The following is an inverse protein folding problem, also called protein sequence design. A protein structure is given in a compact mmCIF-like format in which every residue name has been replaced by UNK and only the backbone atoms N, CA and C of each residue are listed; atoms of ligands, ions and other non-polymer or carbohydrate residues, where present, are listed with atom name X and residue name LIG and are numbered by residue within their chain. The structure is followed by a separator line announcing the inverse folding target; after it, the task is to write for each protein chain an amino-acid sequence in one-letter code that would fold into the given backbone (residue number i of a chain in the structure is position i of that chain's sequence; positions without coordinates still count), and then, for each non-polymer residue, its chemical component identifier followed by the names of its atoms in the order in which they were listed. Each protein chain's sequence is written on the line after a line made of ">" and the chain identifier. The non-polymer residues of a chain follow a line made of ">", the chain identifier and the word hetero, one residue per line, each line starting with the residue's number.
data_IF_137836005874
#
_entry.id   IF_137836005874
#
_cell.length_a   1.000
_cell.length_b   1.000
_cell.length_c   1.000
_cell.angle_alpha   90.00
_cell.angle_beta   90.00
_cell.angle_gamma   90.00
#
_symmetry.space_group_name_H-M   'P 1'
#
loop_
_entity.id
_entity.type
_entity.pdbx_description
1 polymer ?
#
# COMPACT_ATOMS: atom_id res chain seq x y z
N UNK A 1 69.25 3.80 77.17
CA UNK A 1 69.41 2.61 76.75
C UNK A 1 67.97 2.28 75.22
N UNK A 2 68.49 1.70 74.13
CA UNK A 2 67.20 0.80 73.32
C UNK A 2 65.99 1.88 73.01
N UNK A 3 65.33 2.12 71.59
CA UNK A 3 65.50 1.84 70.63
C UNK A 3 64.49 2.02 69.77
N UNK A 4 64.38 2.38 68.71
CA UNK A 4 63.70 2.43 67.40
C UNK A 4 62.23 2.56 67.81
N UNK A 5 61.45 3.06 66.91
CA UNK A 5 61.26 3.96 65.30
C UNK A 5 59.91 4.04 65.06
N UNK A 6 59.69 4.90 64.43
CA UNK A 6 58.23 5.91 64.31
C UNK A 6 57.49 5.43 63.23
N UNK A 7 55.81 6.04 62.71
CA UNK A 7 54.84 6.33 61.57
C UNK A 7 53.88 6.04 62.60
N UNK A 8 52.61 6.40 61.97
CA UNK A 8 52.20 7.98 61.32
C UNK A 8 50.79 7.98 61.45
N UNK A 9 49.96 9.32 61.30
CA UNK A 9 48.11 9.35 60.89
C UNK A 9 47.25 8.40 60.47
N UNK A 10 46.62 8.55 61.27
CA UNK A 10 45.34 7.70 59.86
C UNK A 10 43.79 8.02 60.97
N UNK A 11 43.34 8.91 60.31
CA UNK A 11 42.12 9.54 60.73
C UNK A 11 41.42 8.98 59.36
N UNK A 12 39.85 8.20 59.23
CA UNK A 12 39.21 7.70 58.58
C UNK A 12 37.98 7.97 59.14
N UNK A 13 36.96 9.61 58.51
CA UNK A 13 35.39 9.29 58.98
C UNK A 13 34.95 8.24 58.43
N UNK A 14 33.68 7.30 58.68
CA UNK A 14 33.30 6.23 57.87
C UNK A 14 32.04 7.42 57.30
N UNK A 15 31.57 7.78 55.78
CA UNK A 15 31.00 8.46 55.14
C UNK A 15 30.20 7.18 55.08
N UNK A 16 28.85 7.59 55.27
CA UNK A 16 27.67 5.92 55.01
C UNK A 16 27.23 6.61 53.62
N UNK A 17 27.29 6.12 52.59
CA UNK A 17 26.53 6.16 51.44
C UNK A 17 25.24 5.64 51.23
N UNK A 18 24.49 6.40 51.12
CA UNK A 18 22.83 5.69 50.92
C UNK A 18 23.18 5.47 49.36
N UNK A 19 23.45 4.05 49.27
CA UNK A 19 23.12 3.51 47.56
C UNK A 19 21.51 3.89 47.25
N UNK A 20 21.51 5.05 46.16
CA UNK A 20 20.23 4.70 45.43
C UNK A 20 20.21 3.81 44.75
N UNK A 21 18.90 2.49 44.87
CA UNK A 21 18.80 1.59 43.99
C UNK A 21 19.05 1.67 42.61
N UNK A 22 19.35 1.22 41.58
CA UNK A 22 18.99 1.63 40.14
C UNK A 22 17.85 1.00 39.74
N UNK A 23 16.69 1.86 39.57
CA UNK A 23 15.62 1.62 38.64
C UNK A 23 16.00 1.17 37.42
N UNK A 24 15.71 -0.85 37.78
CA UNK A 24 15.26 -1.08 36.08
C UNK A 24 14.26 -1.09 35.20
N UNK A 25 14.68 -0.06 34.11
CA UNK A 25 13.75 0.25 33.69
C UNK A 25 13.40 -1.21 33.12
N UNK A 26 12.36 -1.56 32.58
CA UNK A 26 12.04 -2.96 32.60
C UNK A 26 11.83 -2.35 30.67
N UNK A 27 13.00 -2.94 29.91
CA UNK A 27 12.77 -1.85 28.45
C UNK A 27 11.60 -2.95 27.64
N UNK A 28 10.71 -2.14 27.32
CA UNK A 28 9.65 -2.86 26.65
C UNK A 28 10.19 -3.78 25.49
N UNK A 29 9.64 -4.76 26.04
CA UNK A 29 9.79 -5.99 24.80
C UNK A 29 8.99 -6.08 23.55
N UNK A 30 8.95 -4.56 23.02
CA UNK A 30 8.67 -4.07 21.77
C UNK A 30 9.57 -4.76 20.78
N UNK A 31 9.13 -5.65 19.80
CA UNK A 31 9.92 -6.08 18.79
C UNK A 31 9.48 -4.60 17.85
N UNK A 32 10.82 -3.80 17.13
CA UNK A 32 10.64 -3.21 16.74
C UNK A 32 10.95 -3.39 15.21
N UNK A 33 9.84 -4.96 14.24
CA UNK A 33 10.30 -5.80 13.17
C UNK A 33 10.06 -4.69 11.91
N UNK A 34 10.86 -4.48 11.21
CA UNK A 34 10.41 -4.35 9.93
C UNK A 34 10.25 -2.94 8.96
N UNK A 35 10.94 -1.91 9.00
CA UNK A 35 11.00 -0.69 8.56
C UNK A 35 11.38 -1.83 6.47
N UNK A 36 10.58 -1.97 5.82
CA UNK A 36 10.72 -2.47 4.54
C UNK A 36 10.21 -1.33 3.65
N UNK A 37 10.53 -1.02 2.78
CA UNK A 37 10.30 -0.46 1.31
C UNK A 37 10.28 -1.06 0.13
N UNK A 38 8.87 -1.21 0.18
CA UNK A 38 8.95 -1.83 -1.56
C UNK A 38 8.41 -0.42 -2.52
N UNK A 39 9.10 -0.54 -4.04
CA UNK A 39 8.61 0.17 -5.30
C UNK A 39 8.56 -0.40 -6.63
N UNK A 40 7.58 0.04 -7.03
CA UNK A 40 7.24 -0.86 -8.13
C UNK A 40 7.25 0.34 -9.56
N UNK A 41 7.11 0.01 -10.65
CA UNK A 41 6.62 0.69 -11.48
C UNK A 41 4.99 0.09 -11.64
N UNK A 42 4.44 1.28 -12.35
CA UNK A 42 2.74 0.46 -12.14
C UNK A 42 2.34 0.71 -13.79
N UNK A 43 2.15 0.09 -14.55
CA UNK A 43 2.46 -0.54 -16.26
C UNK A 43 1.01 -0.73 -16.50
N UNK A 44 0.34 -0.76 -17.56
CA UNK A 44 -1.12 -0.69 -18.47
C UNK A 44 -1.35 -2.01 -18.35
N UNK A 45 -2.20 -2.27 -17.80
CA UNK A 45 -3.03 -3.38 -17.41
C UNK A 45 -3.95 -3.90 -19.18
N UNK A 46 -4.21 -2.84 -19.71
CA UNK A 46 -4.86 -3.44 -21.14
C UNK A 46 -4.18 -3.46 -22.11
N UNK A 47 -4.72 -3.61 -23.59
CA UNK A 47 -4.26 -3.65 -24.37
C UNK A 47 -4.15 -2.00 -25.19
N UNK A 48 -2.84 -2.21 -26.19
CA UNK A 48 -2.63 -0.96 -26.44
C UNK A 48 -3.88 -0.33 -27.25
N UNK A 49 -4.73 -0.87 -27.73
CA UNK A 49 -5.46 -0.75 -28.52
C UNK A 49 -7.03 -0.22 -28.00
N UNK A 50 -7.33 -0.50 -26.61
CA UNK A 50 -8.09 0.03 -25.73
C UNK A 50 -7.71 1.51 -25.80
N UNK A 51 -8.54 2.49 -25.73
CA UNK A 51 -8.40 4.01 -26.06
C UNK A 51 -8.73 4.25 -24.44
N UNK A 52 -7.41 5.17 -24.49
CA UNK A 52 -7.00 5.95 -22.81
C UNK A 52 -6.77 5.32 -21.83
N UNK A 53 -6.41 4.08 -21.81
CA UNK A 53 -5.77 2.84 -21.02
C UNK A 53 -4.28 2.57 -20.93
N UNK A 54 -3.39 3.59 -21.29
CA UNK A 54 -1.82 3.23 -21.30
C UNK A 54 -1.01 4.21 -20.48
N UNK A 55 -2.00 4.64 -19.22
CA UNK A 55 -1.42 5.50 -18.17
C UNK A 55 0.17 5.11 -17.57
N UNK A 56 0.41 5.78 -17.09
CA UNK A 56 1.82 5.45 -16.21
C UNK A 56 2.07 5.53 -15.04
N UNK A 57 2.61 4.55 -13.98
CA UNK A 57 3.40 5.24 -12.84
C UNK A 57 4.10 4.36 -12.25
N UNK A 58 4.09 4.88 -10.87
CA UNK A 58 5.42 4.00 -9.49
C UNK A 58 3.86 4.31 -8.90
N UNK A 59 4.56 3.41 -7.27
CA UNK A 59 4.32 3.02 -6.08
C UNK A 59 5.35 2.83 -5.26
N UNK A 60 4.66 3.27 -3.66
CA UNK A 60 5.96 2.56 -3.01
C UNK A 60 5.04 2.46 -1.58
N UNK A 61 5.31 1.33 -1.19
CA UNK A 61 4.57 0.36 0.12
C UNK A 61 5.31 0.13 0.78
N UNK A 62 5.63 0.82 1.91
CA UNK A 62 6.18 0.77 3.54
C UNK A 62 4.98 0.20 4.65
N UNK A 63 6.64 -1.07 5.53
CA UNK A 63 5.72 -1.31 6.48
C UNK A 63 6.53 -0.69 7.62
N UNK A 64 6.07 0.16 8.47
CA UNK A 64 6.68 1.11 9.57
C UNK A 64 6.72 0.41 10.44
N UNK A 65 7.69 1.07 11.51
CA UNK A 65 8.20 0.01 13.15
C UNK A 65 6.81 0.14 13.94
N UNK A 66 5.93 0.87 13.63
CA UNK A 66 4.83 1.34 14.57
C UNK A 66 2.97 0.32 14.46
N UNK A 67 3.66 -0.68 13.24
CA UNK A 67 2.81 -1.69 12.76
C UNK A 67 1.53 -1.20 11.70
N UNK A 68 2.56 0.06 10.88
CA UNK A 68 1.23 0.90 10.17
C UNK A 68 2.14 0.62 8.64
N UNK A 69 1.12 0.89 7.80
CA UNK A 69 1.63 0.77 6.35
C UNK A 69 1.35 2.11 5.65
N UNK A 70 2.42 2.87 4.80
CA UNK A 70 2.63 4.04 4.27
C UNK A 70 2.25 3.67 2.54
N UNK A 71 1.51 4.03 1.96
CA UNK A 71 1.12 3.79 0.61
C UNK A 71 1.63 5.14 -0.01
N UNK A 72 2.41 5.05 -1.18
CA UNK A 72 2.20 6.09 -2.45
C UNK A 72 2.14 5.89 -3.23
N UNK A 73 1.34 6.09 -4.24
CA UNK A 73 0.79 6.49 -5.63
C UNK A 73 0.61 7.69 -6.39
N UNK A 74 1.49 7.51 -7.54
CA UNK A 74 1.75 8.35 -8.24
C UNK A 74 1.98 8.01 -10.11
N UNK A 75 0.78 8.89 -10.84
CA UNK A 75 0.37 8.40 -12.08
C UNK A 75 0.17 9.55 -12.70
N UNK A 76 -0.05 8.97 -14.24
CA UNK A 76 -0.04 10.07 -15.26
C UNK A 76 -0.64 9.54 -16.57
N UNK A 77 -1.55 10.04 -17.11
CA UNK A 77 -2.29 9.63 -18.25
C UNK A 77 -3.28 9.29 -17.91
N UNK A 78 -4.23 9.50 -16.57
CA UNK A 78 -5.46 8.98 -16.12
C UNK A 78 -6.65 9.72 -16.69
N UNK A 79 -7.33 9.51 -16.42
CA UNK A 79 -8.98 10.65 -17.03
C UNK A 79 -9.01 11.20 -15.93
N UNK A 80 -8.78 12.64 -16.87
CA UNK A 80 -8.45 14.39 -15.92
C UNK A 80 -9.76 14.11 -15.03
N UNK A 81 -9.56 15.05 -13.97
CA UNK A 81 -10.72 15.36 -13.25
C UNK A 81 -11.98 14.01 -12.70
N UNK A 82 -11.58 13.06 -12.80
CA UNK A 82 -12.34 11.50 -12.45
C UNK A 82 -11.51 11.08 -11.17
N UNK A 83 -12.52 10.44 -10.24
CA UNK A 83 -11.66 9.55 -8.96
C UNK A 83 -11.33 8.02 -9.92
N UNK A 84 -9.90 7.74 -9.23
CA UNK A 84 -9.52 6.18 -9.45
C UNK A 84 -9.68 5.35 -8.06
N UNK A 85 -10.37 4.64 -8.44
CA UNK A 85 -10.52 3.60 -7.72
C UNK A 85 -8.75 2.49 -7.31
N UNK A 86 -8.44 2.65 -5.70
CA UNK A 86 -7.52 1.82 -6.15
C UNK A 86 -7.56 0.97 -4.70
N UNK A 87 -6.34 0.11 -5.25
CA UNK A 87 -6.74 -1.18 -4.04
C UNK A 87 -5.18 -1.74 -3.65
N UNK A 88 -5.04 -2.46 -2.52
CA UNK A 88 -3.85 -3.37 -2.15
C UNK A 88 -4.55 -4.41 -2.51
N UNK A 89 -4.11 -5.57 -3.57
CA UNK A 89 -4.56 -6.90 -3.95
C UNK A 89 -3.31 -7.92 -3.13
N UNK A 90 -4.02 -9.18 -2.71
CA UNK A 90 -2.98 -10.18 -2.08
C UNK A 90 -3.95 -11.23 -1.69
N UNK A 91 -3.34 -12.56 -1.42
CA UNK A 91 -3.70 -13.25 -0.92
C UNK A 91 -3.12 -13.49 0.69
N UNK A 92 -3.18 -14.16 1.36
CA UNK A 92 -3.32 -14.51 2.64
C UNK A 92 -2.68 -15.80 2.48
N UNK A 93 -1.01 -16.03 2.44
CA UNK A 93 -0.29 -17.16 2.56
C UNK A 93 1.29 -17.40 1.65
N UNK A 94 1.76 -17.81 1.57
CA UNK A 94 3.36 -18.15 1.46
C UNK A 94 3.81 -18.34 0.00
N UNK A 95 2.85 -18.61 -1.02
CA UNK A 95 3.53 -18.18 -2.39
C UNK A 95 1.88 -19.05 -3.09
N UNK A 96 1.33 -17.89 -3.90
CA UNK A 96 0.92 -18.24 -5.41
C UNK A 96 1.57 -17.13 -6.19
N UNK A 97 1.35 -17.66 -7.78
CA UNK A 97 2.15 -16.99 -8.37
C UNK A 97 1.04 -15.19 -8.61
N UNK A 98 1.62 -14.32 -8.20
CA UNK A 98 0.77 -13.42 -7.14
C UNK A 98 1.22 -12.04 -8.30
N UNK A 99 0.58 -11.74 -9.36
CA UNK A 99 0.82 -10.49 -10.60
C UNK A 99 -0.21 -9.71 -11.10
N UNK A 100 0.87 -8.81 -11.68
CA UNK A 100 -0.21 -8.21 -12.76
C UNK A 100 -1.02 -8.66 -13.61
N UNK A 101 -2.38 -8.54 -13.89
CA UNK A 101 -2.96 -8.97 -15.34
C UNK A 101 -2.37 -8.30 -16.47
N UNK A 102 -2.35 -8.89 -17.71
CA UNK A 102 -2.05 -7.91 -18.87
C UNK A 102 -2.99 -8.75 -19.98
N UNK A 103 -3.36 -8.05 -21.01
CA UNK A 103 -4.16 -8.25 -21.96
C UNK A 103 -4.65 -9.75 -22.27
N UNK A 104 -3.61 -10.57 -21.89
CA UNK A 104 -3.87 -12.16 -22.28
C UNK A 104 -4.92 -12.55 -21.60
N UNK A 105 -5.67 -12.19 -20.29
CA UNK A 105 -6.52 -12.18 -19.45
C UNK A 105 -7.94 -11.99 -19.78
N UNK A 106 -7.85 -11.45 -20.82
CA UNK A 106 -9.39 -10.97 -21.93
C UNK A 106 -9.57 -12.42 -22.21
N UNK A 107 -10.28 -12.97 -21.25
CA UNK A 107 -11.00 -14.63 -21.47
C UNK A 107 -12.15 -15.04 -22.31
N UNK A 108 -13.29 -13.59 -22.46
CA UNK A 108 -14.38 -13.60 -23.24
C UNK A 108 -13.69 -13.11 -24.53
N UNK A 109 -12.80 -12.32 -24.83
CA UNK A 109 -12.47 -11.78 -26.26
C UNK A 109 -13.38 -10.60 -26.64
N UNK A 110 -14.34 -9.67 -25.10
CA UNK A 110 -14.27 -8.17 -25.63
C UNK A 110 -13.80 -7.56 -26.27
N UNK A 111 -12.29 -7.72 -25.58
CA UNK A 111 -11.16 -6.64 -25.56
C UNK A 111 -10.92 -5.62 -24.20
N UNK A 112 -11.54 -6.12 -23.08
CA UNK A 112 -11.43 -5.97 -21.92
C UNK A 112 -10.73 -6.88 -21.17
N UNK A 113 -9.60 -6.71 -20.08
CA UNK A 113 -8.94 -7.14 -19.21
C UNK A 113 -10.01 -6.76 -17.94
N UNK A 114 -10.99 -7.66 -17.22
CA UNK A 114 -12.11 -6.89 -16.31
C UNK A 114 -11.60 -6.97 -14.99
N UNK A 115 -11.85 -6.81 -14.02
CA UNK A 115 -11.75 -7.19 -12.70
C UNK A 115 -11.80 -8.56 -12.58
N UNK A 116 -13.11 -9.50 -12.61
CA UNK A 116 -13.22 -10.50 -12.40
C UNK A 116 -12.21 -11.42 -13.20
N UNK A 117 -11.34 -11.01 -14.49
CA UNK A 117 -10.26 -11.67 -15.14
C UNK A 117 -8.89 -11.34 -14.56
N UNK A 118 -9.02 -10.22 -13.72
CA UNK A 118 -7.97 -10.08 -13.05
C UNK A 118 -7.44 -10.71 -11.87
N UNK A 119 -8.99 -10.60 -11.21
CA UNK A 119 -8.81 -11.80 -9.73
C UNK A 119 -7.71 -12.93 -9.37
N UNK A 120 -7.58 -13.67 -10.33
CA UNK A 120 -6.79 -14.70 -10.43
C UNK A 120 -5.33 -14.69 -10.68
N UNK A 121 -4.89 -13.59 -10.71
CA UNK A 121 -3.69 -12.90 -10.94
C UNK A 121 -3.19 -12.28 -9.26
N UNK A 122 -4.03 -11.38 -9.48
CA UNK A 122 -3.43 -10.68 -8.05
C UNK A 122 -4.57 -10.87 -6.51
N UNK A 123 -5.54 -11.63 -6.61
CA UNK A 123 -6.17 -12.07 -5.30
C UNK A 123 -7.14 -10.66 -4.82
N UNK A 124 -7.65 -11.01 -3.79
CA UNK A 124 -8.63 -10.35 -3.04
C UNK A 124 -8.23 -8.84 -2.73
N UNK A 125 -8.79 -7.75 -2.18
CA UNK A 125 -9.17 -6.67 -2.11
C UNK A 125 -8.36 -7.16 -0.16
N UNK A 126 -7.46 -6.07 0.13
CA UNK A 126 -6.23 -6.37 1.22
C UNK A 126 -6.72 -5.21 1.70
N UNK A 127 -6.83 -4.12 0.96
CA UNK A 127 -7.19 -2.59 1.47
C UNK A 127 -7.48 -1.62 0.43
N UNK A 128 -8.92 -0.91 0.52
CA UNK A 128 -9.21 0.42 -0.56
C UNK A 128 -7.97 1.46 -0.26
N UNK A 129 -7.34 1.78 -1.37
CA UNK A 129 -6.98 2.99 -0.93
C UNK A 129 -7.75 4.23 -0.77
N UNK A 130 -8.28 4.28 -0.15
CA UNK A 130 -9.64 5.69 -0.18
C UNK A 130 -8.47 7.11 0.17
N UNK A 131 -8.68 8.34 0.78
CA UNK A 131 -8.05 9.36 0.61
C UNK A 131 -8.59 9.67 2.80
N UNK A 132 -10.02 9.03 3.02
CA UNK A 132 -10.25 9.32 4.54
C UNK A 132 -11.43 8.03 4.68
N UNK A 133 -12.00 7.92 5.49
CA UNK A 133 -12.70 6.91 6.59
C UNK A 133 -12.54 5.65 6.30
N UNK A 134 -13.20 4.39 5.66
CA UNK A 134 -13.28 3.15 5.88
C UNK A 134 -11.93 2.44 4.46
N UNK A 135 -11.12 1.75 5.19
CA UNK A 135 -10.29 1.57 3.89
C UNK A 135 -10.16 -0.80 3.72
N UNK A 136 -11.24 -0.47 4.08
CA UNK A 136 -11.91 -2.43 3.96
C UNK A 136 -12.09 -2.58 2.82
N UNK A 137 -12.43 -4.12 1.83
CA UNK A 137 -12.75 -4.35 0.84
C UNK A 137 -14.52 -3.64 0.52
N UNK A 138 -15.15 -3.38 1.42
CA UNK A 138 -15.87 -2.82 1.46
C UNK A 138 -16.45 -1.31 1.03
N UNK A 139 -15.03 -0.38 1.29
CA UNK A 139 -15.07 0.56 0.50
C UNK A 139 -14.58 0.22 -1.19
N UNK A 140 -14.73 -0.79 -1.86
CA UNK A 140 -13.77 -1.16 -3.28
C UNK A 140 -14.67 -0.11 -4.06
N UNK A 141 -15.98 0.26 -4.17
CA UNK A 141 -16.36 1.16 -4.97
C UNK A 141 -16.86 2.76 -4.50
N UNK A 142 -16.14 2.64 -3.13
CA UNK A 142 -16.75 4.15 -3.06
C UNK A 142 -15.71 5.31 -3.83
N UNK A 143 -16.05 5.21 -4.67
CA UNK A 143 -15.35 6.46 -6.16
C UNK A 143 -15.26 8.22 -5.08
N UNK A 144 -16.47 8.35 -4.41
CA UNK A 144 -16.48 10.14 -3.67
C UNK A 144 -14.99 9.91 -2.60
N UNK A 145 -14.58 8.53 -2.58
CA UNK A 145 -13.39 8.85 -1.41
C UNK A 145 -12.21 8.36 -1.59
N UNK A 146 -12.24 8.16 -3.26
CA UNK A 146 -10.72 7.79 -3.41
C UNK A 146 -9.97 8.92 -4.28
N UNK A 147 -8.92 9.24 -4.45
CA UNK A 147 -7.81 10.27 -5.28
C UNK A 147 -8.61 10.43 -6.33
N UNK A 148 -8.18 11.84 -6.64
CA UNK A 148 -9.19 12.33 -8.03
C UNK A 148 -7.91 13.05 -8.71
N UNK A 149 -7.62 12.33 -10.07
CA UNK A 149 -6.71 12.91 -10.90
C UNK A 149 -6.93 14.38 -11.03
N UNK A 150 -6.07 15.38 -11.33
CA UNK A 150 -6.17 16.68 -11.71
C UNK A 150 -6.12 16.64 -13.44
N UNK A 151 -6.50 17.99 -13.75
CA UNK A 151 -6.45 18.46 -15.13
C UNK A 151 -5.82 17.73 -16.03
N UNK A 152 -4.50 17.70 -15.28
CA UNK A 152 -3.51 17.01 -16.78
C UNK A 152 -3.56 14.93 -16.66
N UNK A 153 -4.36 14.52 -15.87
CA UNK A 153 -4.47 13.06 -15.59
C UNK A 153 -3.71 12.58 -14.94
N UNK A 154 -3.45 13.46 -13.98
CA UNK A 154 -2.09 13.27 -13.21
C UNK A 154 -2.78 12.92 -11.33
N UNK A 155 -2.03 11.64 -10.65
CA UNK A 155 -2.36 11.31 -9.62
C UNK A 155 -1.52 10.96 -9.04
N UNK A 156 -1.58 12.21 -7.74
CA UNK A 156 -0.96 11.61 -6.19
C UNK A 156 -1.58 11.49 -4.96
N UNK A 157 -1.03 10.36 -4.08
CA UNK A 157 -1.83 9.61 -3.36
C UNK A 157 -0.51 9.26 -2.47
N UNK A 158 -1.19 9.66 -0.89
CA UNK A 158 0.04 8.70 -0.21
C UNK A 158 -1.18 9.33 1.21
N UNK A 159 -1.50 7.68 2.08
CA UNK A 159 -1.69 7.99 3.39
C UNK A 159 -1.04 6.42 4.37
N UNK A 160 -0.93 6.62 5.16
CA UNK A 160 -0.79 6.13 6.35
C UNK A 160 -1.95 5.56 7.13
N UNK A 161 -2.29 3.86 7.24
CA UNK A 161 -3.12 3.82 7.85
C UNK A 161 -2.73 2.02 8.48
N UNK A 162 -3.76 1.84 9.36
CA UNK A 162 -3.13 0.65 10.60
C UNK A 162 -4.03 -0.66 9.25
N UNK A 163 -3.80 -1.86 9.14
CA UNK A 163 -4.01 -2.93 8.78
C UNK A 163 -3.80 -3.84 8.22
N UNK A 164 -3.78 -5.02 9.29
CA UNK A 164 -2.79 -6.40 9.45
C UNK A 164 -2.36 -6.99 8.18
N UNK A 165 -3.43 -7.29 7.18
CA UNK A 165 -2.98 -8.07 5.88
C UNK A 165 -2.12 -7.20 4.90
N UNK A 166 -2.71 -5.69 5.12
CA UNK A 166 -1.40 -5.05 4.41
C UNK A 166 -0.18 -5.49 4.20
N UNK A 167 -0.10 -4.98 5.94
CA UNK A 167 1.04 -4.78 6.78
C UNK A 167 2.27 -6.23 6.59
N UNK A 168 1.09 -7.52 6.80
CA UNK A 168 1.41 -8.87 6.95
C UNK A 168 2.09 -9.32 4.80
N UNK A 169 1.84 -8.64 4.14
CA UNK A 169 1.28 -9.14 2.38
C UNK A 169 2.49 -7.70 1.93
N UNK A 170 2.73 -6.60 2.80
CA UNK A 170 3.88 -5.32 2.45
C UNK A 170 4.78 -5.91 1.01
N UNK A 171 5.05 -6.41 1.03
CA UNK A 171 6.39 -7.41 -0.09
C UNK A 171 5.60 -8.35 -0.90
N UNK A 172 4.35 -8.36 -1.88
CA UNK A 172 3.96 -9.61 -2.20
C UNK A 172 2.54 -8.45 -2.52
N UNK A 173 2.14 -7.64 -2.31
CA UNK A 173 0.78 -6.84 -2.64
C UNK A 173 1.36 -6.18 -4.34
N UNK A 174 -0.49 -6.55 -5.09
CA UNK A 174 -0.38 -5.83 -6.30
C UNK A 174 -1.26 -4.87 -5.59
N UNK A 175 -0.72 -3.06 -6.47
CA UNK A 175 -1.64 -2.24 -6.35
C UNK A 175 -2.00 -2.16 -7.55
N UNK A 176 -2.83 -1.81 -7.66
CA UNK A 176 -4.14 -1.89 -8.40
C UNK A 176 -4.52 -0.85 -8.76
N UNK A 177 -4.84 0.23 -9.81
CA UNK A 177 -5.76 1.52 -10.27
C UNK A 177 -6.52 1.21 -10.74
N UNK A 178 -7.74 1.92 -10.70
CA UNK A 178 -9.05 1.42 -11.92
C UNK A 178 -9.45 2.84 -12.55
N UNK A 179 -10.02 2.44 -13.53
CA UNK A 179 -11.08 3.93 -14.20
C UNK A 179 -10.53 3.93 -15.79
N UNK A 180 -10.93 3.88 -16.53
CA UNK A 180 -10.85 4.13 -17.78
C UNK A 180 -11.85 4.85 -18.66
N UNK A 181 -11.88 6.39 -19.21
CA UNK A 181 -12.78 6.73 -19.85
C UNK A 181 -12.74 5.94 -21.54
N UNK A 182 -13.49 5.10 -21.48
CA UNK A 182 -13.21 4.02 -22.99
C UNK A 182 -13.60 4.85 -24.45
N UNK A 183 -15.15 5.94 -23.94
CA UNK A 183 -15.32 6.55 -25.20
C UNK A 183 -14.76 7.99 -25.15
N UNK A 184 -13.75 8.53 -24.06
CA UNK A 184 -12.94 9.49 -24.47
C UNK A 184 -14.35 10.49 -23.71
N UNK A 185 -15.31 10.60 -23.39
CA UNK A 185 -16.49 11.66 -22.98
C UNK A 185 -16.49 12.52 -21.29
N UNK A 186 -15.49 11.85 -20.96
CA UNK A 186 -15.06 12.92 -19.74
C UNK A 186 -16.11 12.47 -18.79
N UNK A 187 -17.36 11.14 -18.62
CA UNK A 187 -17.60 10.50 -17.79
C UNK A 187 -17.43 8.97 -17.40
N UNK A 188 -17.50 8.58 -16.35
CA UNK A 188 -17.69 7.44 -16.39
C UNK A 188 -19.07 6.77 -16.30
N UNK A 189 -19.66 6.02 -17.30
CA UNK A 189 -20.90 5.77 -17.95
C UNK A 189 -21.00 4.47 -18.42
N UNK A 190 -21.88 3.95 -18.95
CA UNK A 190 -22.33 2.63 -18.93
C UNK A 190 -22.61 2.58 -20.45
N UNK A 191 -22.16 3.80 -21.37
CA UNK A 191 -22.02 3.10 -22.61
C UNK A 191 -20.70 1.84 -23.06
N UNK A 192 -19.69 1.25 -22.00
CA UNK A 192 -18.77 0.27 -22.26
C UNK A 192 -19.91 -0.93 -21.75
N UNK A 193 -20.84 -0.37 -20.80
CA UNK A 193 -21.58 -1.44 -20.19
C UNK A 193 -21.82 -1.71 -18.82
N UNK A 194 -22.05 -2.67 -17.86
CA UNK A 194 -22.10 -2.56 -16.58
C UNK A 194 -20.32 -2.98 -16.60
N UNK A 195 -20.20 -3.37 -14.58
CA UNK A 195 -18.77 -3.88 -14.11
C UNK A 195 -19.51 -4.93 -14.13
N UNK A 196 -18.14 -6.02 -14.39
CA UNK A 196 -18.30 -7.46 -14.20
C UNK A 196 -18.60 -7.53 -12.65
N UNK A 197 -18.48 -7.24 -11.84
CA UNK A 197 -18.40 -6.54 -10.17
C UNK A 197 -20.01 -6.82 -10.13
N UNK A 198 -20.72 -5.81 -10.66
CA UNK A 198 -21.90 -5.16 -10.31
C UNK A 198 -22.30 -4.48 -11.86
N UNK A 199 -23.87 -4.53 -11.96
CA UNK A 199 -25.02 -4.03 -13.14
C UNK A 199 -25.12 -2.40 -12.04
N UNK A 200 -24.48 -2.30 -11.00
CA UNK A 200 -25.25 -0.67 -10.36
C UNK A 200 -23.89 0.42 -10.78
N UNK A 201 -22.54 -0.33 -11.49
CA UNK A 201 -21.18 0.25 -11.67
C UNK A 201 -21.12 0.60 -13.22
N UNK A 202 -20.62 1.41 -14.09
CA UNK A 202 -20.11 1.42 -15.19
C UNK A 202 -18.99 0.79 -15.53
N UNK A 203 -18.89 -0.16 -16.56
CA UNK A 203 -17.39 -0.94 -16.41
C UNK A 203 -16.12 -0.07 -16.37
N UNK A 204 -16.23 1.19 -17.16
CA UNK A 204 -15.68 2.49 -17.08
C UNK A 204 -14.30 3.11 -15.63
N UNK A 205 -15.68 2.93 -14.68
CA UNK A 205 -15.04 3.32 -13.33
C UNK A 205 -14.54 1.94 -13.06
N UNK A 206 -14.72 0.51 -13.42
CA UNK A 206 -13.95 -0.27 -12.49
C UNK A 206 -12.55 -1.15 -12.94
N UNK A 207 -12.72 -0.73 -14.80
CA UNK A 207 -11.88 -1.67 -15.13
C UNK A 207 -10.37 -1.16 -15.10
N UNK A 208 -9.40 -2.27 -14.49
CA UNK A 208 -7.95 -1.60 -14.69
C UNK A 208 -7.01 -1.12 -15.22
N UNK A 209 -6.77 0.28 -15.29
CA UNK A 209 -5.91 0.85 -16.02
C UNK A 209 -4.40 0.58 -15.89
N UNK A 210 -3.81 0.52 -14.40
CA UNK A 210 -2.85 0.41 -13.94
C UNK A 210 -2.59 -0.65 -12.82
N UNK A 211 -1.80 -1.61 -13.06
CA UNK A 211 -0.46 -2.69 -11.76
C UNK A 211 0.48 -2.90 -11.85
N UNK A 212 0.79 -2.81 -10.24
CA UNK A 212 2.68 -3.36 -10.50
C UNK A 212 2.71 -3.33 -9.06
N UNK A 213 3.66 -4.84 -8.88
CA UNK A 213 4.06 -5.13 -7.49
C UNK A 213 5.20 -6.18 -7.88
N UNK A 214 5.60 -7.36 -6.89
CA UNK A 214 6.28 -8.51 -7.11
C UNK A 214 6.39 -8.90 -8.39
N UNK A 215 5.61 -9.39 -8.97
CA UNK A 215 5.88 -10.06 -10.02
C UNK A 215 4.85 -8.85 -11.29
N UNK A 216 5.46 -8.22 -11.90
CA UNK A 216 5.52 -7.74 -13.23
C UNK A 216 5.63 -8.16 -14.22
#
# INVERSE_FOLDING_TARGET
>A
MKATAPIALGAAAALSLVTAGAAQAAHDGNPSPRVASYSYSLDPVQAESVPNSQATGSTRVKALPNGKVQVKVTASGLMPNAPHAMHLHGVDGPSTDMGCPGPAQDADGDGYVTVVEGIPSYGGILTSLTTTGDISAASALALDRFAVADEDGTLEYTRTFSQDAALANADTVQVVVHGIDINGNGAYDFEAGPSSLTDAAPLEATIPVLCGGIAN
#
